data_IF_400450161652
#
_entry.id   IF_400450161652
#
_cell.length_a   1.000
_cell.length_b   1.000
_cell.length_c   1.000
_cell.angle_alpha   90.00
_cell.angle_beta   90.00
_cell.angle_gamma   90.00
#
_symmetry.space_group_name_H-M   'P 1'
#
loop_
_entity.id
_entity.type
_entity.pdbx_description
1 polymer ?
#
# COMPACT_ATOMS: atom_id res chain seq x y z
N UNK A 1 -37.55 -19.22 20.32
CA UNK A 1 -36.59 -20.06 19.37
C UNK A 1 -35.45 -20.21 20.38
N UNK A 2 -34.82 -21.26 21.17
CA UNK A 2 -33.72 -21.95 21.96
C UNK A 2 -32.35 -21.50 21.36
N UNK A 3 -31.50 -20.09 22.00
CA UNK A 3 -30.33 -20.03 22.13
C UNK A 3 -29.39 -21.46 21.47
N UNK A 4 -28.91 -21.77 20.26
CA UNK A 4 -27.97 -22.80 20.24
C UNK A 4 -26.64 -22.02 20.77
N UNK A 5 -25.62 -22.82 21.69
CA UNK A 5 -24.19 -22.52 22.15
C UNK A 5 -23.16 -22.43 21.03
N UNK A 6 -22.92 -21.20 20.60
CA UNK A 6 -21.72 -21.19 19.51
C UNK A 6 -21.11 -22.09 19.99
N UNK A 7 -20.33 -23.28 18.72
CA UNK A 7 -19.34 -24.42 18.79
C UNK A 7 -17.69 -23.72 19.45
N UNK A 8 -17.21 -24.28 20.29
CA UNK A 8 -16.08 -23.11 21.14
C UNK A 8 -14.80 -23.74 20.15
N UNK A 9 -14.11 -22.70 19.56
CA UNK A 9 -13.23 -23.27 18.29
C UNK A 9 -12.10 -24.64 18.99
N UNK A 10 -12.06 -25.91 18.71
CA UNK A 10 -11.28 -26.40 18.82
C UNK A 10 -10.00 -26.38 18.76
N UNK A 11 -8.80 -26.43 19.79
CA UNK A 11 -7.40 -25.84 19.72
C UNK A 11 -6.95 -26.64 18.96
N UNK A 12 -5.77 -26.10 18.22
CA UNK A 12 -5.33 -26.49 16.98
C UNK A 12 -4.52 -27.80 17.72
N UNK A 13 -4.39 -28.94 16.83
CA UNK A 13 -3.62 -29.98 17.18
C UNK A 13 -2.35 -29.75 17.08
N UNK A 14 -1.68 -29.33 18.14
CA UNK A 14 0.13 -29.42 17.61
C UNK A 14 0.62 -30.38 17.56
N UNK A 15 1.29 -30.87 16.26
CA UNK A 15 1.95 -31.86 15.18
C UNK A 15 2.67 -31.94 16.75
N UNK A 16 3.36 -33.12 16.74
CA UNK A 16 4.43 -33.33 17.69
C UNK A 16 5.86 -33.48 17.09
N UNK A 17 5.92 -32.90 15.70
CA UNK A 17 7.11 -32.35 14.67
C UNK A 17 7.25 -30.98 14.68
N UNK A 18 7.48 -30.51 15.56
CA UNK A 18 7.89 -29.00 15.68
C UNK A 18 9.31 -29.26 14.98
N UNK A 19 9.35 -28.35 14.11
CA UNK A 19 10.82 -28.33 13.29
C UNK A 19 12.22 -27.97 14.26
N UNK A 20 11.96 -26.99 15.43
CA UNK A 20 12.66 -26.66 16.19
C UNK A 20 13.07 -27.88 17.41
N UNK A 21 11.95 -29.35 17.52
CA UNK A 21 12.56 -30.30 18.17
C UNK A 21 13.33 -30.92 17.15
N UNK A 22 13.31 -31.51 16.03
CA UNK A 22 14.02 -31.95 14.98
C UNK A 22 15.47 -31.07 14.62
N UNK A 23 15.47 -29.68 15.24
CA UNK A 23 17.05 -29.68 14.90
C UNK A 23 17.93 -29.90 16.68
N UNK A 24 17.23 -29.38 17.71
CA UNK A 24 17.83 -29.77 18.68
C UNK A 24 18.09 -31.46 18.81
N UNK A 25 17.30 -32.49 18.57
CA UNK A 25 17.53 -33.63 17.86
C UNK A 25 18.50 -33.98 17.50
N UNK A 26 18.64 -33.37 16.11
CA UNK A 26 19.81 -33.13 15.03
C UNK A 26 21.13 -33.08 15.66
N UNK A 27 21.41 -32.07 16.76
CA UNK A 27 22.27 -31.54 17.22
C UNK A 27 23.27 -32.35 18.24
N UNK A 28 21.92 -32.83 19.20
CA UNK A 28 22.40 -33.99 19.76
C UNK A 28 22.82 -34.75 19.58
N UNK A 29 22.23 -35.29 18.11
CA UNK A 29 22.83 -36.75 17.60
C UNK A 29 24.22 -36.70 16.73
N UNK A 30 24.76 -34.92 16.38
CA UNK A 30 25.85 -34.82 16.04
C UNK A 30 26.85 -35.41 16.85
N UNK A 31 26.70 -34.10 18.14
CA UNK A 31 27.74 -34.52 19.33
C UNK A 31 27.68 -35.98 19.71
N UNK A 32 27.14 -36.79 19.67
CA UNK A 32 26.70 -38.37 20.22
C UNK A 32 27.44 -38.95 19.21
N UNK A 33 27.39 -38.66 17.80
CA UNK A 33 28.61 -39.11 16.93
C UNK A 33 29.78 -38.58 16.32
N UNK A 34 30.43 -37.13 16.89
CA UNK A 34 31.78 -36.99 17.26
C UNK A 34 32.61 -37.50 18.45
N UNK A 35 31.69 -37.65 19.70
CA UNK A 35 32.40 -38.24 20.66
C UNK A 35 32.41 -40.05 20.97
N UNK A 36 31.51 -40.45 20.09
CA UNK A 36 31.78 -41.49 19.96
C UNK A 36 32.81 -42.09 18.88
N UNK A 37 32.61 -41.03 17.29
CA UNK A 37 33.63 -41.92 16.74
C UNK A 37 34.77 -41.60 17.43
N UNK A 38 35.08 -39.94 18.67
CA UNK A 38 36.38 -40.09 18.87
C UNK A 38 36.90 -41.30 19.93
N UNK A 39 35.69 -41.89 20.60
CA UNK A 39 36.07 -42.69 21.46
C UNK A 39 36.59 -44.68 20.90
N UNK A 40 35.90 -44.71 19.92
CA UNK A 40 35.74 -45.60 19.34
C UNK A 40 37.14 -45.62 18.73
N UNK A 41 37.96 -44.84 18.19
CA UNK A 41 39.31 -44.91 17.88
C UNK A 41 39.93 -44.95 19.09
N UNK A 42 40.06 -44.32 20.31
CA UNK A 42 40.84 -44.30 21.27
C UNK A 42 40.95 -45.66 22.05
N UNK A 43 39.57 -46.96 22.08
CA UNK A 43 39.39 -48.21 22.13
C UNK A 43 40.24 -48.43 20.94
N UNK A 44 40.64 -48.58 19.71
CA UNK A 44 40.82 -49.16 18.88
C UNK A 44 42.46 -49.12 19.50
N UNK A 45 43.14 -47.82 19.66
CA UNK A 45 44.48 -47.58 20.24
C UNK A 45 44.38 -48.48 20.93
N UNK A 46 44.25 -48.79 21.78
CA UNK A 46 44.37 -49.54 23.59
C UNK A 46 44.25 -51.19 23.28
N UNK A 47 43.74 -51.53 21.66
CA UNK A 47 43.56 -52.81 21.35
C UNK A 47 45.31 -53.02 20.15
N UNK A 48 45.41 -51.81 19.52
CA UNK A 48 46.67 -52.42 19.26
C UNK A 48 47.38 -51.25 19.58
N UNK A 49 48.40 -51.40 20.64
CA UNK A 49 49.67 -50.73 21.59
C UNK A 49 50.70 -49.95 20.79
N UNK A 50 50.01 -49.08 19.56
CA UNK A 50 51.86 -48.31 19.00
C UNK A 50 51.85 -47.13 20.36
N UNK A 51 53.20 -47.11 19.95
CA UNK A 51 52.69 -45.30 21.07
C UNK A 51 51.88 -44.69 20.88
N UNK A 52 52.07 -43.61 21.67
CA UNK A 52 50.69 -43.23 21.91
C UNK A 52 51.67 -41.65 21.75
N UNK A 53 51.29 -41.39 20.24
CA UNK A 53 52.01 -40.13 19.92
C UNK A 53 51.23 -38.91 20.23
N UNK A 54 52.39 -37.59 20.45
CA UNK A 54 51.13 -36.48 20.44
C UNK A 54 50.58 -36.28 19.26
N UNK A 55 50.35 -37.02 18.17
CA UNK A 55 49.42 -36.47 17.04
C UNK A 55 48.09 -37.32 17.29
N UNK A 56 47.96 -38.17 17.86
CA UNK A 56 46.54 -39.05 17.94
C UNK A 56 45.84 -38.33 19.26
N UNK A 57 46.18 -37.14 20.28
CA UNK A 57 45.95 -36.38 21.07
C UNK A 57 45.19 -35.21 20.83
N UNK A 58 46.17 -34.92 19.70
CA UNK A 58 45.70 -33.54 19.22
C UNK A 58 45.01 -33.57 17.81
N UNK A 59 44.50 -35.08 17.25
CA UNK A 59 43.96 -34.98 16.40
C UNK A 59 42.24 -35.18 17.20
N UNK A 60 42.10 -36.14 18.55
CA UNK A 60 40.89 -36.17 19.39
C UNK A 60 40.19 -34.74 19.39
N UNK A 61 40.93 -33.90 19.99
CA UNK A 61 41.34 -32.85 20.41
C UNK A 61 40.45 -31.99 19.80
N UNK A 62 41.01 -32.26 18.19
CA UNK A 62 39.86 -31.29 17.31
C UNK A 62 39.08 -31.42 17.07
N UNK A 63 38.66 -33.37 16.95
CA UNK A 63 37.30 -33.66 16.44
C UNK A 63 36.38 -33.05 17.72
N UNK A 64 36.96 -33.26 19.08
CA UNK A 64 35.90 -31.95 19.79
C UNK A 64 35.78 -30.93 19.87
N UNK A 65 37.22 -29.84 19.52
CA UNK A 65 36.69 -28.75 18.76
C UNK A 65 35.88 -28.50 17.59
N UNK A 66 36.04 -29.23 16.86
CA UNK A 66 34.99 -29.29 15.45
C UNK A 66 33.50 -29.50 15.74
N UNK A 67 33.03 -30.46 16.81
CA UNK A 67 31.85 -30.90 17.30
C UNK A 67 31.28 -30.05 18.37
N UNK A 68 31.84 -29.12 19.03
CA UNK A 68 31.57 -27.82 19.67
C UNK A 68 31.50 -26.85 18.84
N UNK A 69 32.10 -26.52 17.90
CA UNK A 69 31.73 -25.32 17.09
C UNK A 69 30.37 -25.62 16.50
N UNK A 70 30.51 -26.87 15.61
CA UNK A 70 29.02 -27.66 15.01
C UNK A 70 27.70 -27.41 15.91
N UNK A 71 27.85 -27.69 17.14
CA UNK A 71 26.91 -27.64 18.18
C UNK A 71 25.88 -25.78 17.92
N UNK A 72 27.31 -25.14 18.69
CA UNK A 72 27.06 -23.91 18.84
C UNK A 72 26.39 -23.06 17.47
N UNK A 73 26.69 -23.66 16.32
CA UNK A 73 25.86 -22.70 15.07
C UNK A 73 24.82 -23.13 15.32
N UNK A 74 24.52 -24.40 15.54
CA UNK A 74 22.67 -25.42 14.86
C UNK A 74 22.20 -24.32 16.42
N UNK A 75 23.13 -24.58 17.73
CA UNK A 75 22.06 -23.60 19.07
C UNK A 75 21.78 -22.17 18.55
N UNK A 76 22.44 -21.74 17.83
CA UNK A 76 22.46 -20.33 17.20
C UNK A 76 21.54 -20.16 16.10
N UNK A 77 21.53 -20.96 15.31
CA UNK A 77 20.40 -21.17 14.01
C UNK A 77 18.92 -21.36 14.93
N UNK A 78 19.02 -22.51 15.89
CA UNK A 78 17.46 -22.79 16.23
C UNK A 78 16.74 -21.67 17.59
N UNK A 79 17.96 -21.04 18.01
CA UNK A 79 17.35 -19.36 18.65
C UNK A 79 17.15 -18.60 17.78
N UNK A 80 17.37 -18.02 16.46
CA UNK A 80 17.20 -17.44 15.98
C UNK A 80 16.23 -17.69 14.61
N UNK A 81 15.66 -18.98 14.60
CA UNK A 81 14.38 -19.63 14.23
C UNK A 81 13.34 -19.12 14.91
N UNK A 82 13.80 -19.07 16.28
CA UNK A 82 12.60 -19.16 17.35
C UNK A 82 12.29 -17.72 17.57
N UNK A 83 13.07 -16.67 17.47
CA UNK A 83 12.66 -15.75 17.16
C UNK A 83 12.55 -14.76 16.17
N UNK A 84 12.51 -15.57 15.43
CA UNK A 84 11.70 -15.28 13.57
C UNK A 84 10.20 -15.31 14.12
N UNK A 85 10.04 -16.59 14.32
CA UNK A 85 8.71 -17.08 14.93
C UNK A 85 8.10 -16.07 15.83
N UNK A 86 8.93 -15.51 16.86
CA UNK A 86 7.87 -14.68 17.98
C UNK A 86 7.46 -13.40 17.29
N UNK A 87 8.68 -12.76 16.79
CA UNK A 87 8.43 -11.78 15.25
C UNK A 87 7.50 -11.89 14.23
N UNK A 88 6.92 -12.62 13.84
CA UNK A 88 5.83 -13.46 12.47
C UNK A 88 4.74 -13.42 13.53
N UNK A 89 4.89 -14.13 15.15
CA UNK A 89 3.50 -13.99 15.80
C UNK A 89 3.31 -12.33 16.35
N UNK A 90 4.18 -11.74 16.78
CA UNK A 90 4.04 -10.41 16.60
C UNK A 90 3.11 -9.55 15.62
N UNK A 91 3.53 -9.88 14.62
CA UNK A 91 3.40 -9.32 13.29
C UNK A 91 2.24 -9.40 13.12
N UNK A 92 1.90 -11.12 13.22
CA UNK A 92 0.04 -11.21 13.16
C UNK A 92 -0.78 -10.82 13.95
N UNK A 93 -0.37 -10.71 15.34
CA UNK A 93 -0.92 -9.58 16.51
C UNK A 93 -1.59 -8.01 16.18
N UNK A 94 -0.05 -7.44 16.16
CA UNK A 94 -0.57 -6.19 15.30
C UNK A 94 -1.17 -6.25 14.33
N UNK A 95 -1.49 -7.06 13.15
CA UNK A 95 -2.33 -6.72 12.19
C UNK A 95 -3.73 -6.99 12.37
N UNK A 96 -3.85 -8.29 13.13
CA UNK A 96 -5.56 -8.74 13.82
C UNK A 96 -5.63 -7.36 15.15
N UNK A 97 -4.87 -6.68 15.57
CA UNK A 97 -5.10 -5.59 16.28
C UNK A 97 -5.59 -3.98 15.12
N UNK A 98 -5.37 -3.75 14.20
CA UNK A 98 -5.24 -2.73 13.27
C UNK A 98 -6.69 -3.35 12.75
N UNK A 99 -7.09 -4.51 12.55
CA UNK A 99 -8.25 -5.18 11.97
C UNK A 99 -9.30 -5.13 13.11
N UNK A 100 -9.34 -4.77 14.34
CA UNK A 100 -10.22 -4.74 15.19
C UNK A 100 -10.00 -3.40 15.60
N UNK A 101 -9.42 -2.53 15.58
CA UNK A 101 -9.09 -1.20 15.38
C UNK A 101 -10.06 -0.33 14.51
N UNK A 102 -9.86 -0.91 12.80
CA UNK A 102 -10.67 -0.88 11.53
C UNK A 102 -12.32 -1.14 11.85
N UNK A 103 -12.72 -2.15 12.54
CA UNK A 103 -14.10 -2.90 12.79
C UNK A 103 -15.05 -1.82 13.48
N UNK A 104 -13.54 -1.38 14.84
CA UNK A 104 -14.35 -0.81 15.81
C UNK A 104 -14.79 1.02 14.89
N UNK A 105 -13.69 1.63 14.47
CA UNK A 105 -13.95 2.95 14.08
C UNK A 105 -15.30 2.20 12.23
N UNK A 106 -15.18 1.62 12.42
CA UNK A 106 -16.14 1.22 11.23
C UNK A 106 -18.27 1.29 11.78
N UNK A 107 -17.99 -0.03 13.22
CA UNK A 107 -19.03 0.67 13.80
C UNK A 107 -19.50 1.63 14.35
N UNK A 108 -18.26 2.39 14.89
CA UNK A 108 -18.70 4.23 15.22
C UNK A 108 -19.05 4.71 14.30
N UNK A 109 -18.81 5.26 13.34
CA UNK A 109 -18.91 5.57 12.06
C UNK A 109 -20.43 5.43 11.82
N UNK A 110 -20.41 4.04 11.65
CA UNK A 110 -22.38 3.41 11.34
C UNK A 110 -23.10 4.15 12.17
N UNK A 111 -22.59 3.76 13.72
CA UNK A 111 -23.46 4.37 14.74
C UNK A 111 -23.80 5.68 14.78
N UNK A 112 -22.75 6.12 14.38
CA UNK A 112 -22.89 8.24 14.51
C UNK A 112 -23.91 8.70 13.34
N UNK A 113 -23.79 7.66 11.85
CA UNK A 113 -24.16 8.01 11.02
C UNK A 113 -25.87 7.87 11.23
N UNK A 114 -26.44 6.63 12.12
CA UNK A 114 -27.73 6.28 12.12
C UNK A 114 -28.23 6.96 13.34
N UNK A 115 -27.31 7.82 14.31
CA UNK A 115 -27.44 8.95 15.19
C UNK A 115 -28.02 10.23 14.49
N UNK A 116 -27.54 10.51 13.43
CA UNK A 116 -27.14 11.74 12.64
C UNK A 116 -29.06 11.62 12.20
N UNK A 117 -28.88 10.23 11.41
CA UNK A 117 -30.22 10.47 10.76
C UNK A 117 -31.48 10.12 11.49
N UNK A 118 -31.52 9.97 12.60
CA UNK A 118 -32.33 9.70 13.49
C UNK A 118 -32.86 11.26 14.85
N UNK A 119 -31.81 12.21 14.09
CA UNK A 119 -31.88 13.54 15.21
C UNK A 119 -32.29 14.91 14.04
N UNK A 120 -32.03 13.96 12.75
CA UNK A 120 -32.63 15.03 11.59
C UNK A 120 -33.62 14.35 10.82
N UNK A 121 -33.94 13.25 11.27
CA UNK A 121 -35.26 12.43 11.04
C UNK A 121 -36.70 13.22 11.90
N UNK A 122 -36.02 13.39 13.00
CA UNK A 122 -37.48 13.98 14.33
C UNK A 122 -36.86 15.64 13.96
N UNK A 123 -36.55 16.20 13.43
CA UNK A 123 -37.20 17.57 13.09
C UNK A 123 -37.26 18.32 11.96
N UNK A 124 -37.54 17.36 10.99
CA UNK A 124 -38.16 18.25 9.15
C UNK A 124 -39.15 17.95 9.37
N UNK A 125 -40.13 17.21 10.22
CA UNK A 125 -41.62 16.85 10.04
C UNK A 125 -42.44 17.63 11.08
N UNK A 126 -42.60 19.06 10.65
CA UNK A 126 -43.54 20.00 11.13
C UNK A 126 -44.30 20.16 9.95
N UNK A 127 -45.88 19.94 10.10
CA UNK A 127 -46.25 20.06 8.67
C UNK A 127 -46.54 21.31 8.43
N UNK A 128 -46.30 22.25 7.03
CA UNK A 128 -46.65 23.25 6.40
C UNK A 128 -47.70 22.51 5.91
N UNK A 129 -49.00 23.05 5.69
CA UNK A 129 -50.68 22.98 5.07
C UNK A 129 -50.29 22.86 3.40
N UNK A 130 -49.69 21.82 2.80
CA UNK A 130 -49.71 21.91 1.62
C UNK A 130 -51.30 20.65 1.44
N UNK A 131 -52.33 21.31 0.25
CA UNK A 131 -53.07 20.91 -0.49
C UNK A 131 -52.70 19.49 -0.17
N UNK A 132 -53.23 18.24 0.29
CA UNK A 132 -53.13 16.81 0.11
C UNK A 132 -53.65 16.64 -1.27
N UNK A 133 -53.08 16.11 -2.22
CA UNK A 133 -53.87 15.61 -3.25
C UNK A 133 -54.21 14.49 -3.17
N UNK A 134 -55.50 13.71 -3.29
CA UNK A 134 -55.74 12.58 -2.59
C UNK A 134 -54.92 11.00 -3.06
N UNK A 135 -54.73 10.01 -2.33
CA UNK A 135 -53.54 9.48 -2.71
C UNK A 135 -53.62 8.83 -3.95
N UNK A 136 -53.12 8.41 -4.82
CA UNK A 136 -52.75 7.50 -6.39
C UNK A 136 -53.56 6.91 -5.54
N UNK A 137 -54.82 6.04 -6.39
CA UNK A 137 -55.64 4.78 -6.15
C UNK A 137 -54.67 3.58 -6.44
N UNK A 138 -54.04 2.86 -5.43
CA UNK A 138 -53.49 2.01 -6.02
C UNK A 138 -54.07 0.90 -7.13
N UNK A 139 -55.20 0.70 -7.36
CA UNK A 139 -56.27 0.13 -8.05
C UNK A 139 -56.34 0.17 -9.66
N UNK A 140 -56.29 1.75 -9.79
CA UNK A 140 -56.66 2.20 -11.17
C UNK A 140 -55.41 1.63 -12.38
N UNK A 141 -54.37 1.87 -11.83
CA UNK A 141 -53.24 1.93 -13.11
C UNK A 141 -52.49 0.21 -13.09
N UNK A 142 -53.09 -0.56 -12.21
CA UNK A 142 -53.06 -2.20 -12.26
C UNK A 142 -53.63 -2.48 -14.21
N UNK A 143 -52.39 -2.62 -14.83
CA UNK A 143 -53.01 -3.24 -16.04
C UNK A 143 -53.22 -4.49 -15.87
N UNK A 144 -54.90 -4.55 -16.79
CA UNK A 144 -55.19 -5.43 -16.28
C UNK A 144 -54.78 -6.89 -16.76
N UNK A 145 -54.38 -7.77 -15.99
CA UNK A 145 -53.47 -8.94 -16.09
C UNK A 145 -54.33 -9.66 -17.11
N UNK A 146 -54.02 -9.24 -18.12
CA UNK A 146 -54.65 -10.11 -19.90
C UNK A 146 -54.66 -11.43 -19.51
N UNK A 147 -55.29 -12.52 -18.81
CA UNK A 147 -54.83 -13.69 -18.59
C UNK A 147 -54.40 -14.40 -19.79
N UNK A 148 -53.56 -14.99 -19.81
CA UNK A 148 -52.44 -15.16 -21.80
C UNK A 148 -53.56 -16.61 -21.89
N UNK A 149 -54.94 -16.22 -22.52
CA UNK A 149 -55.25 -17.72 -22.71
C UNK A 149 -54.81 -18.43 -23.93
N UNK A 150 -54.10 -17.84 -24.55
CA UNK A 150 -53.26 -18.51 -25.86
C UNK A 150 -52.53 -19.80 -25.19
N UNK A 151 -51.68 -19.00 -23.81
CA UNK A 151 -50.50 -20.19 -23.34
C UNK A 151 -51.42 -20.86 -22.23
N UNK A 152 -53.10 -20.65 -21.85
CA UNK A 152 -53.90 -21.40 -21.36
C UNK A 152 -54.50 -23.08 -22.16
N UNK A 153 -54.52 -22.30 -23.21
CA UNK A 153 -55.38 -23.45 -24.54
C UNK A 153 -54.57 -24.42 -24.94
N UNK A 154 -52.87 -23.56 -25.40
CA UNK A 154 -52.02 -24.41 -25.67
C UNK A 154 -51.37 -25.15 -24.47
N UNK A 155 -51.06 -25.16 -23.16
CA UNK A 155 -51.47 -25.76 -22.21
C UNK A 155 -52.24 -27.29 -22.18
N UNK A 156 -53.57 -26.83 -22.55
CA UNK A 156 -54.69 -27.41 -22.80
C UNK A 156 -54.72 -28.74 -24.08
N UNK A 157 -54.37 -27.91 -24.83
CA UNK A 157 -54.05 -29.04 -25.55
C UNK A 157 -52.90 -29.62 -25.62
N UNK A 158 -51.12 -29.49 -25.03
CA UNK A 158 -50.27 -30.21 -24.68
C UNK A 158 -51.07 -31.41 -23.73
N UNK A 159 -51.80 -30.95 -22.67
CA UNK A 159 -52.09 -32.03 -21.50
C UNK A 159 -53.24 -32.96 -22.44
N UNK A 160 -53.86 -32.57 -23.12
CA UNK A 160 -55.05 -33.70 -23.75
C UNK A 160 -53.81 -34.61 -25.12
N UNK A 161 -52.85 -33.95 -25.77
CA UNK A 161 -51.87 -34.55 -26.32
C UNK A 161 -51.26 -35.45 -25.85
N UNK A 162 -51.28 -35.27 -24.65
CA UNK A 162 -50.00 -35.75 -23.31
C UNK A 162 -50.48 -36.92 -23.24
N UNK A 163 -52.04 -36.97 -22.96
CA UNK A 163 -52.78 -38.40 -22.45
C UNK A 163 -53.30 -39.20 -23.35
N UNK A 164 -53.25 -38.60 -25.21
CA UNK A 164 -53.22 -39.95 -25.66
C UNK A 164 -52.11 -40.61 -25.99
N UNK A 165 -50.94 -39.95 -25.97
CA UNK A 165 -49.81 -41.09 -25.79
C UNK A 165 -49.61 -42.32 -24.80
N UNK A 166 -49.02 -43.55 -25.64
CA UNK A 166 -48.56 -44.66 -24.63
C UNK A 166 -47.72 -44.22 -23.41
N UNK A 167 -47.47 -45.48 -22.46
CA UNK A 167 -46.41 -44.71 -21.33
C UNK A 167 -44.96 -44.47 -21.81
N UNK A 168 -44.28 -45.33 -23.31
CA UNK A 168 -43.11 -45.44 -24.05
C UNK A 168 -43.26 -44.10 -25.03
N UNK A 169 -44.21 -43.55 -25.43
CA UNK A 169 -44.33 -42.21 -26.20
C UNK A 169 -44.00 -41.29 -25.02
N UNK A 170 -44.85 -41.30 -24.04
CA UNK A 170 -44.60 -40.35 -23.25
C UNK A 170 -43.33 -40.39 -22.15
N UNK A 171 -42.90 -41.26 -22.49
CA UNK A 171 -41.27 -41.52 -21.53
C UNK A 171 -40.46 -40.37 -22.23
N UNK A 172 -40.55 -40.86 -23.56
CA UNK A 172 -39.31 -40.61 -24.84
C UNK A 172 -39.66 -39.16 -25.07
N UNK A 173 -40.76 -38.56 -25.31
CA UNK A 173 -41.54 -36.85 -25.11
C UNK A 173 -41.24 -36.20 -24.30
N UNK A 174 -41.05 -36.92 -22.83
CA UNK A 174 -40.54 -36.21 -21.82
C UNK A 174 -39.15 -36.33 -21.72
N UNK A 175 -38.24 -37.37 -22.20
CA UNK A 175 -36.59 -37.46 -22.63
C UNK A 175 -36.41 -35.98 -23.55
N UNK A 176 -37.09 -35.76 -24.54
CA UNK A 176 -36.81 -34.88 -25.62
C UNK A 176 -36.96 -33.22 -24.90
N UNK A 177 -38.26 -33.10 -23.65
CA UNK A 177 -38.16 -32.25 -23.49
C UNK A 177 -37.40 -31.79 -22.86
N UNK A 178 -36.95 -32.57 -21.83
CA UNK A 178 -35.79 -32.58 -20.72
C UNK A 178 -34.26 -32.38 -21.45
N UNK A 179 -34.03 -32.57 -22.54
CA UNK A 179 -33.17 -32.21 -23.34
C UNK A 179 -32.70 -31.25 -24.03
N UNK A 180 -34.24 -30.02 -24.07
CA UNK A 180 -34.43 -29.37 -24.98
C UNK A 180 -34.29 -28.18 -23.98
N UNK A 181 -34.54 -28.64 -23.03
CA UNK A 181 -34.74 -27.38 -21.40
C UNK A 181 -33.10 -27.68 -21.47
N UNK A 182 -32.51 -28.75 -20.83
CA UNK A 182 -31.05 -28.77 -21.01
C UNK A 182 -30.20 -27.52 -21.81
N UNK A 183 -30.56 -27.98 -23.18
CA UNK A 183 -29.53 -27.18 -23.77
C UNK A 183 -30.23 -26.27 -24.03
N UNK A 184 -31.16 -25.13 -23.83
CA UNK A 184 -31.10 -24.09 -23.23
C UNK A 184 -30.77 -22.99 -22.37
N UNK A 185 -30.85 -24.03 -20.78
CA UNK A 185 -30.10 -23.73 -20.08
C UNK A 185 -28.45 -23.85 -19.78
N UNK A 186 -27.95 -24.72 -20.72
CA UNK A 186 -27.16 -24.63 -21.02
C UNK A 186 -26.38 -23.17 -21.77
N UNK A 187 -26.90 -23.33 -22.96
CA UNK A 187 -26.96 -21.71 -24.02
C UNK A 187 -27.13 -20.47 -23.02
N UNK A 188 -28.09 -20.10 -22.49
CA UNK A 188 -28.05 -19.11 -21.16
C UNK A 188 -26.89 -19.01 -20.25
N UNK A 189 -26.68 -20.38 -19.29
CA UNK A 189 -25.40 -20.15 -18.76
C UNK A 189 -24.33 -20.28 -19.40
N UNK A 190 -24.01 -20.25 -20.53
CA UNK A 190 -22.74 -19.98 -21.67
C UNK A 190 -22.91 -18.73 -21.75
N UNK A 191 -23.58 -17.78 -22.07
CA UNK A 191 -23.77 -16.72 -22.28
C UNK A 191 -24.01 -15.77 -21.20
N UNK A 192 -24.22 -16.01 -20.46
CA UNK A 192 -23.90 -15.44 -18.88
C UNK A 192 -22.42 -15.56 -18.73
N UNK A 193 -21.71 -16.51 -18.41
CA UNK A 193 -20.18 -16.61 -18.83
C UNK A 193 -19.36 -15.97 -19.71
N UNK A 194 -20.20 -16.22 -20.61
CA UNK A 194 -19.24 -15.08 -21.86
C UNK A 194 -19.16 -13.49 -21.42
N UNK A 195 -20.73 -12.78 -21.10
CA UNK A 195 -20.73 -11.76 -20.26
C UNK A 195 -20.17 -11.35 -18.83
N UNK A 196 -19.17 -12.52 -18.76
CA UNK A 196 -18.99 -12.28 -16.97
C UNK A 196 -20.13 -12.28 -16.16
N UNK A 197 -20.86 -12.31 -16.56
CA UNK A 197 -22.40 -11.88 -15.19
C UNK A 197 -22.02 -13.52 -14.44
N UNK A 198 -20.93 -13.37 -13.75
CA UNK A 198 -21.37 -14.89 -12.58
C UNK A 198 -22.41 -15.06 -11.62
N UNK A 199 -22.97 -13.83 -11.34
CA UNK A 199 -24.17 -14.03 -10.97
C UNK A 199 -25.33 -14.96 -11.06
N UNK A 200 -25.19 -14.21 -12.62
CA UNK A 200 -26.72 -14.72 -13.37
C UNK A 200 -26.11 -16.42 -13.87
N UNK A 201 -24.99 -16.51 -14.13
CA UNK A 201 -24.45 -18.02 -14.66
C UNK A 201 -24.79 -18.70 -13.60
N UNK A 202 -24.49 -18.35 -11.94
CA UNK A 202 -24.48 -19.10 -10.87
C UNK A 202 -25.98 -19.58 -10.88
N UNK A 203 -26.72 -18.61 -11.09
CA UNK A 203 -28.38 -18.74 -10.31
C UNK A 203 -28.47 -20.11 -11.65
N UNK A 204 -28.45 -20.06 -12.49
CA UNK A 204 -28.76 -20.74 -14.26
C UNK A 204 -28.02 -22.40 -13.63
N UNK A 205 -26.89 -22.34 -13.28
CA UNK A 205 -25.72 -23.27 -12.97
C UNK A 205 -26.61 -23.88 -11.60
N UNK A 206 -27.51 -23.34 -10.75
CA UNK A 206 -28.15 -24.08 -9.41
C UNK A 206 -29.37 -24.32 -9.96
N UNK A 207 -30.32 -23.75 -10.71
CA UNK A 207 -31.58 -24.35 -11.24
C UNK A 207 -31.44 -25.79 -12.17
N UNK A 208 -30.28 -25.67 -13.03
CA UNK A 208 -30.32 -26.69 -13.54
C UNK A 208 -29.66 -28.07 -12.92
N UNK A 209 -28.91 -27.64 -12.25
CA UNK A 209 -28.51 -28.93 -11.11
C UNK A 209 -29.53 -29.31 -10.49
N UNK A 210 -30.77 -28.16 -9.86
CA UNK A 210 -31.71 -29.05 -9.22
C UNK A 210 -32.87 -29.55 -9.84
N UNK A 211 -32.92 -29.01 -11.36
CA UNK A 211 -33.95 -29.66 -11.94
C UNK A 211 -33.15 -30.77 -12.57
N UNK A 212 -32.19 -31.27 -12.64
CA UNK A 212 -31.32 -32.50 -13.48
C UNK A 212 -30.56 -33.43 -12.25
N UNK A 213 -30.79 -33.51 -11.23
CA UNK A 213 -30.38 -34.14 -10.45
C UNK A 213 -29.73 -35.37 -10.22
N UNK A 214 -30.39 -35.71 -11.35
CA UNK A 214 -29.60 -37.48 -11.90
C UNK A 214 -29.22 -37.44 -12.72
N UNK A 215 -28.48 -36.15 -13.83
CA UNK A 215 -27.42 -35.98 -14.41
C UNK A 215 -26.15 -35.19 -13.73
N UNK A 216 -24.81 -36.38 -13.57
CA UNK A 216 -23.89 -35.97 -12.89
C UNK A 216 -22.97 -34.03 -13.69
N UNK A 217 -23.07 -34.06 -14.90
CA UNK A 217 -22.99 -33.00 -15.86
C UNK A 217 -23.72 -31.81 -14.97
N UNK A 218 -25.05 -32.15 -14.13
CA UNK A 218 -25.69 -30.74 -13.98
C UNK A 218 -25.11 -30.77 -12.68
N UNK A 219 -24.84 -31.97 -11.56
CA UNK A 219 -24.11 -31.18 -10.42
C UNK A 219 -22.96 -30.58 -10.44
N UNK A 220 -21.83 -30.85 -11.99
CA UNK A 220 -21.02 -30.07 -11.78
C UNK A 220 -20.59 -28.43 -12.17
N UNK A 221 -21.53 -28.24 -12.77
CA UNK A 221 -21.79 -26.87 -13.32
C UNK A 221 -21.71 -25.77 -12.58
N UNK A 222 -22.37 -25.58 -10.96
CA UNK A 222 -21.37 -24.80 -9.89
C UNK A 222 -20.33 -24.61 -10.13
N UNK A 223 -19.42 -25.81 -9.90
CA UNK A 223 -17.86 -25.67 -9.66
C UNK A 223 -17.38 -24.84 -10.97
N UNK A 224 -18.29 -25.55 -12.11
CA UNK A 224 -17.34 -25.22 -13.65
C UNK A 224 -17.30 -23.39 -13.42
N UNK A 225 -19.07 -22.93 -12.54
CA UNK A 225 -18.89 -21.33 -12.79
C UNK A 225 -18.58 -20.53 -11.93
N UNK A 226 -18.01 -21.74 -10.89
CA UNK A 226 -16.82 -20.87 -9.97
C UNK A 226 -15.47 -20.74 -10.13
N UNK A 227 -14.98 -21.53 -11.23
CA UNK A 227 -13.55 -21.86 -11.56
C UNK A 227 -13.79 -21.03 -12.84
N UNK A 228 -14.49 -20.70 -13.53
CA UNK A 228 -14.29 -19.71 -14.42
C UNK A 228 -14.33 -18.53 -13.97
N UNK A 229 -15.21 -17.90 -12.94
CA UNK A 229 -14.70 -16.85 -11.69
C UNK A 229 -13.43 -16.45 -11.53
N UNK A 230 -12.87 -17.46 -10.38
CA UNK A 230 -11.66 -17.58 -10.42
C UNK A 230 -10.61 -17.08 -11.25
N UNK A 231 -10.77 -17.88 -12.36
CA UNK A 231 -9.76 -17.55 -13.93
C UNK A 231 -10.04 -16.06 -14.11
N UNK A 232 -11.35 -15.98 -14.07
CA UNK A 232 -11.26 -14.20 -14.52
C UNK A 232 -10.75 -13.64 -13.52
N UNK A 233 -11.11 -13.83 -12.18
CA UNK A 233 -10.57 -12.82 -11.32
C UNK A 233 -8.91 -12.42 -11.15
N UNK A 234 -8.12 -13.92 -11.08
CA UNK A 234 -7.11 -13.84 -11.00
C UNK A 234 -5.98 -13.26 -12.35
N UNK A 235 -6.98 -13.26 -13.74
CA UNK A 235 -6.49 -12.43 -14.94
C UNK A 235 -6.69 -11.36 -14.55
N UNK A 236 -7.87 -11.00 -13.80
CA UNK A 236 -8.22 -8.96 -13.96
C UNK A 236 -6.91 -8.91 -12.78
N UNK A 237 -6.61 -8.99 -11.64
CA UNK A 237 -6.08 -8.73 -10.74
C UNK A 237 -4.48 -9.00 -11.39
N UNK A 238 -3.97 -9.70 -12.02
CA UNK A 238 -2.76 -9.61 -13.12
C UNK A 238 -2.62 -8.46 -13.64
N UNK A 239 -3.38 -7.65 -14.83
CA UNK A 239 -3.85 -6.88 -15.74
C UNK A 239 -4.03 -5.66 -15.09
N UNK A 240 -4.37 -5.87 -13.55
CA UNK A 240 -4.65 -4.64 -12.94
C UNK A 240 -3.29 -3.81 -12.32
N UNK A 241 -2.88 -5.13 -11.48
CA UNK A 241 -1.53 -5.01 -10.80
C UNK A 241 -0.33 -4.59 -11.91
N UNK A 242 -0.51 -5.07 -12.99
CA UNK A 242 0.63 -4.71 -14.00
C UNK A 242 0.58 -2.92 -14.76
N UNK A 243 -0.82 -2.74 -14.66
CA UNK A 243 -1.22 -1.39 -14.70
C UNK A 243 -1.10 -0.38 -13.61
N UNK A 244 -1.43 -0.57 -12.83
CA UNK A 244 -0.69 -0.31 -11.15
C UNK A 244 0.53 0.54 -11.09
N UNK A 245 1.85 -0.68 -11.46
CA UNK A 245 3.07 -0.46 -11.27
C UNK A 245 3.82 0.41 -12.41
N UNK A 246 2.66 -0.28 -13.76
CA UNK A 246 3.05 1.16 -14.34
C UNK A 246 2.97 2.63 -14.12
N UNK A 247 1.54 2.75 -13.44
CA UNK A 247 1.22 4.11 -13.07
C UNK A 247 2.05 4.21 -11.69
N UNK A 248 2.46 3.38 -11.01
CA UNK A 248 3.49 3.67 -9.81
C UNK A 248 4.60 4.57 -10.67
N UNK A 249 5.09 3.80 -11.46
CA UNK A 249 6.82 4.03 -11.96
C UNK A 249 6.94 5.82 -12.73
N UNK A 250 5.77 6.34 -12.69
CA UNK A 250 5.74 7.44 -13.62
C UNK A 250 4.99 8.15 -11.93
N UNK A 251 5.20 7.67 -11.24
CA UNK A 251 4.85 8.65 -9.77
C UNK A 251 3.49 9.07 -9.94
N UNK A 252 2.29 8.45 -11.11
CA UNK A 252 0.82 8.90 -10.95
C UNK A 252 0.00 8.13 -9.55
N UNK A 253 0.51 8.35 -8.20
CA UNK A 253 -0.06 7.64 -6.81
C UNK A 253 -1.33 7.63 -7.58
N UNK A 254 -1.75 8.73 -7.58
CA UNK A 254 -3.91 8.79 -7.66
C UNK A 254 -4.43 7.68 -8.23
N UNK A 255 -4.19 7.72 -9.15
CA UNK A 255 -4.58 7.40 -10.52
C UNK A 255 -4.28 5.85 -10.43
N UNK A 256 -2.96 5.22 -9.45
CA UNK A 256 -3.14 3.51 -9.64
C UNK A 256 -3.68 3.49 -8.00
N UNK A 257 -4.21 4.41 -7.32
CA UNK A 257 -5.12 4.13 -5.99
C UNK A 257 -6.26 3.92 -6.87
N UNK A 258 -6.81 5.01 -7.65
CA UNK A 258 -8.10 4.84 -8.33
C UNK A 258 -8.38 3.30 -8.85
N UNK A 259 -7.70 2.84 -9.50
CA UNK A 259 -7.44 1.79 -10.60
C UNK A 259 -7.63 0.70 -9.57
N UNK A 260 -6.83 0.54 -8.65
CA UNK A 260 -7.07 -0.61 -7.63
C UNK A 260 -7.92 -0.53 -6.56
N UNK A 261 -8.51 0.31 -6.62
CA UNK A 261 -10.18 0.38 -5.39
C UNK A 261 -11.29 -0.02 -6.62
N UNK A 262 -11.36 0.37 -8.15
CA UNK A 262 -11.68 -0.23 -8.79
C UNK A 262 -11.89 -1.66 -9.03
N UNK A 263 -10.23 -1.83 -8.76
CA UNK A 263 -10.56 -3.78 -8.49
C UNK A 263 -11.25 -4.41 -7.74
N UNK A 264 -10.81 -3.34 -6.31
CA UNK A 264 -11.80 -3.50 -5.44
C UNK A 264 -13.48 -3.66 -4.96
N UNK A 265 -13.54 -2.86 -5.62
CA UNK A 265 -15.21 -2.97 -5.77
C UNK A 265 -15.85 -4.01 -6.84
N UNK A 266 -14.80 -4.39 -7.77
CA UNK A 266 -15.22 -5.18 -8.76
C UNK A 266 -15.42 -6.81 -7.53
N UNK A 267 -14.25 -7.08 -7.58
CA UNK A 267 -14.31 -8.29 -6.48
C UNK A 267 -13.81 -7.78 -5.01
N UNK A 268 -14.91 -8.15 -4.60
CA UNK A 268 -14.50 -7.43 -2.28
C UNK A 268 -14.11 -8.30 -1.93
N UNK A 269 -14.17 -9.50 -2.48
CA UNK A 269 -13.83 -10.76 -1.37
C UNK A 269 -12.07 -10.94 -1.84
N UNK A 270 -11.49 -10.60 -3.01
CA UNK A 270 -10.04 -10.91 -3.17
C UNK A 270 -9.22 -9.90 -2.34
N UNK A 271 -8.05 -10.95 -1.50
CA UNK A 271 -7.14 -10.78 -0.92
C UNK A 271 -6.45 -9.67 -1.53
N UNK A 272 -6.10 -10.32 -2.86
CA UNK A 272 -4.80 -9.89 -3.44
C UNK A 272 -5.47 -7.94 -4.06
N UNK A 273 -6.60 -8.32 -4.28
CA UNK A 273 -7.14 -6.65 -4.49
C UNK A 273 -6.64 -5.81 -3.39
N UNK A 274 -7.08 -6.24 -2.20
CA UNK A 274 -6.87 -5.57 -0.75
C UNK A 274 -5.02 -5.61 -0.63
N UNK A 275 -4.48 -6.38 -0.73
CA UNK A 275 -2.95 -6.14 -0.76
C UNK A 275 -2.40 -5.34 -1.35
N UNK A 276 -3.17 -5.50 -3.53
CA UNK A 276 -2.22 -4.30 -4.02
C UNK A 276 -2.67 -2.39 -3.59
N UNK A 277 -3.85 -2.62 -2.90
CA UNK A 277 -3.96 -1.28 -2.30
C UNK A 277 -3.15 -0.92 -1.04
N UNK A 278 -2.47 -1.66 -0.33
CA UNK A 278 -1.98 -1.39 1.04
C UNK A 278 -0.40 -1.13 0.49
N UNK A 279 0.01 -2.19 -0.54
CA UNK A 279 0.99 -2.02 -1.41
C UNK A 279 1.62 -0.55 -1.62
N UNK A 280 0.08 -0.19 -2.29
CA UNK A 280 0.35 1.12 -3.11
C UNK A 280 0.70 2.68 -1.80
N UNK A 281 -0.24 1.93 -0.71
CA UNK A 281 -0.12 2.97 0.23
C UNK A 281 1.32 2.83 0.98
N UNK A 282 1.96 1.83 1.05
CA UNK A 282 3.06 1.77 1.56
C UNK A 282 4.22 2.47 0.56
N UNK A 283 4.32 2.18 -0.64
CA UNK A 283 5.08 2.71 -1.71
C UNK A 283 4.80 4.14 -1.72
N UNK A 284 3.95 4.42 -1.73
CA UNK A 284 3.80 6.09 -1.13
C UNK A 284 4.12 6.76 -0.37
N UNK A 285 4.45 6.46 0.66
CA UNK A 285 4.59 6.91 1.85
C UNK A 285 5.91 6.77 1.67
N UNK A 286 6.59 5.64 1.32
CA UNK A 286 8.05 5.57 1.32
C UNK A 286 8.14 6.47 0.27
N UNK A 287 7.79 6.78 -0.80
CA UNK A 287 8.04 8.05 -2.12
C UNK A 287 7.87 9.25 -1.31
N UNK A 288 7.47 9.18 -0.56
CA UNK A 288 6.90 10.86 -0.18
C UNK A 288 7.89 11.30 1.12
N UNK A 289 8.45 10.17 1.68
CA UNK A 289 9.57 10.65 2.70
C UNK A 289 10.99 10.48 2.24
N UNK A 290 11.19 9.75 1.21
CA UNK A 290 12.48 9.91 0.23
C UNK A 290 12.49 11.30 -0.35
N UNK A 291 11.05 11.65 -1.08
CA UNK A 291 11.41 13.02 -1.17
C UNK A 291 11.61 14.52 -0.34
N UNK A 292 10.59 14.14 0.73
CA UNK A 292 10.71 15.04 1.89
C UNK A 292 12.83 15.04 2.29
N UNK A 293 12.87 13.81 2.80
CA UNK A 293 14.82 13.69 2.72
C UNK A 293 15.48 14.19 1.61
N UNK A 294 15.35 14.17 0.71
CA UNK A 294 15.94 14.64 -0.61
C UNK A 294 15.83 16.16 -0.27
N UNK A 295 14.87 16.74 0.05
CA UNK A 295 14.95 18.30 -0.40
C UNK A 295 15.36 18.77 0.96
N UNK A 296 15.27 17.96 2.19
CA UNK A 296 15.63 18.74 3.42
C UNK A 296 17.60 18.70 3.00
N UNK A 297 18.22 17.14 2.65
CA UNK A 297 19.11 17.04 2.57
C UNK A 297 19.37 18.50 1.62
N UNK A 298 18.59 18.65 0.23
CA UNK A 298 19.43 19.99 -0.58
C UNK A 298 19.22 21.20 0.28
N UNK A 299 18.77 21.88 1.77
CA UNK A 299 18.31 23.30 2.16
C UNK A 299 19.71 22.68 3.19
N UNK A 300 20.25 21.53 3.60
CA UNK A 300 20.91 21.28 4.20
C UNK A 300 22.69 22.09 3.48
N UNK A 301 22.68 21.05 2.29
CA UNK A 301 23.85 21.24 1.47
C UNK A 301 24.11 22.88 1.03
N UNK A 302 22.87 23.54 0.77
CA UNK A 302 23.00 24.78 0.78
C UNK A 302 23.58 25.55 1.49
N UNK A 303 22.76 25.55 3.42
CA UNK A 303 23.49 25.83 3.88
C UNK A 303 24.54 25.56 4.71
N UNK A 304 25.61 24.62 4.40
CA UNK A 304 26.69 23.90 4.78
C UNK A 304 27.88 24.70 3.70
N UNK A 305 27.18 25.23 2.66
CA UNK A 305 28.04 25.95 1.11
C UNK A 305 27.95 27.59 1.35
N UNK A 306 27.32 27.71 2.62
CA UNK A 306 26.95 29.44 3.11
C UNK A 306 26.12 29.93 1.74
N UNK A 307 25.06 29.63 1.00
CA UNK A 307 24.76 29.90 -0.17
C UNK A 307 23.11 29.97 0.47
N UNK A 308 22.84 31.30 1.36
CA UNK A 308 22.07 31.35 1.86
C UNK A 308 20.42 31.97 1.13
N UNK A 309 21.02 32.86 0.19
CA UNK A 309 19.61 33.33 -0.53
C UNK A 309 19.04 31.52 -1.28
N UNK A 310 19.61 30.69 -1.63
CA UNK A 310 19.34 29.40 -2.29
C UNK A 310 18.78 28.36 -1.02
N UNK A 311 19.60 28.74 -0.04
CA UNK A 311 18.99 28.02 1.20
C UNK A 311 17.60 28.50 1.67
N UNK A 312 17.19 29.81 1.50
CA UNK A 312 15.96 30.24 2.04
C UNK A 312 14.93 29.92 0.76
N UNK A 313 15.12 30.13 -0.66
CA UNK A 313 14.20 29.91 -1.65
C UNK A 313 13.86 28.15 -0.95
N UNK A 314 15.15 27.07 -0.83
CA UNK A 314 14.91 25.94 -1.12
C UNK A 314 13.76 25.39 0.30
N UNK A 315 14.14 26.50 1.10
CA UNK A 315 13.48 25.96 2.75
C UNK A 315 11.93 26.77 2.57
N UNK A 316 11.77 27.65 2.02
CA UNK A 316 10.39 28.13 2.01
C UNK A 316 9.44 27.53 1.13
N UNK A 317 10.18 26.69 -0.17
CA UNK A 317 9.70 25.52 -1.27
C UNK A 317 9.47 24.16 0.03
N UNK A 318 10.26 23.90 0.83
CA UNK A 318 10.35 22.91 1.63
C UNK A 318 8.96 22.68 2.85
N UNK A 319 8.49 24.36 3.06
CA UNK A 319 7.24 24.39 4.26
C UNK A 319 6.40 24.39 3.40
N UNK A 320 6.12 24.75 2.19
CA UNK A 320 5.18 25.11 1.54
C UNK A 320 4.54 23.90 1.14
N UNK A 321 5.41 22.68 0.63
CA UNK A 321 5.11 21.34 -0.09
C UNK A 321 4.38 20.39 1.16
N UNK A 322 5.57 20.51 2.48
CA UNK A 322 5.04 19.76 3.64
C UNK A 322 4.91 20.38 4.77
N UNK A 323 4.01 21.03 4.90
CA UNK A 323 3.65 21.90 5.71
C UNK A 323 3.33 21.50 7.46
N UNK A 324 3.04 19.83 7.35
CA UNK A 324 3.02 19.81 9.03
C UNK A 324 3.63 18.45 9.35
N UNK A 325 5.10 18.84 8.61
CA UNK A 325 6.05 18.07 8.65
C UNK A 325 7.22 18.43 10.22
N UNK A 326 7.65 17.83 11.21
CA UNK A 326 8.68 18.12 12.44
C UNK A 326 9.90 18.80 11.03
N UNK A 327 10.15 18.25 10.40
CA UNK A 327 11.30 19.31 9.37
C UNK A 327 10.84 20.50 9.24
N UNK A 328 9.50 20.37 8.75
CA UNK A 328 9.06 21.97 8.26
C UNK A 328 9.02 22.94 9.39
N UNK A 329 8.45 22.80 10.69
CA UNK A 329 8.60 23.06 11.82
C UNK A 329 9.60 24.21 12.42
N UNK A 330 10.72 22.76 12.40
CA UNK A 330 12.56 23.06 12.13
C UNK A 330 12.47 24.30 11.48
N UNK A 331 12.47 24.25 10.07
CA UNK A 331 12.68 25.17 9.53
C UNK A 331 12.23 26.90 9.40
N UNK A 332 10.47 26.68 9.66
CA UNK A 332 10.49 27.93 10.04
C UNK A 332 11.19 28.62 11.26
N UNK A 333 11.20 28.16 12.11
CA UNK A 333 11.71 28.73 13.35
C UNK A 333 13.51 29.21 12.98
N UNK A 334 14.05 28.47 12.00
CA UNK A 334 15.28 28.82 11.08
C UNK A 334 15.20 29.96 10.21
N UNK A 335 13.88 29.97 9.55
CA UNK A 335 13.51 31.18 8.26
C UNK A 335 14.04 32.36 8.95
N UNK A 336 13.63 33.26 9.85
CA UNK A 336 14.30 34.20 10.07
C UNK A 336 15.75 34.74 10.37
N UNK A 337 16.47 33.46 10.21
CA UNK A 337 18.14 33.64 10.27
C UNK A 337 18.73 33.32 9.24
N UNK A 338 17.48 32.55 8.13
CA UNK A 338 17.95 31.80 7.08
C UNK A 338 18.21 33.39 6.37
N UNK A 339 16.86 34.17 6.57
CA UNK A 339 16.51 35.64 5.90
C UNK A 339 18.02 36.62 6.28
N UNK A 340 18.13 36.56 7.47
CA UNK A 340 19.12 37.64 7.82
C UNK A 340 20.46 36.95 6.95
N UNK A 341 20.52 35.81 7.00
CA UNK A 341 22.04 35.60 6.46
C UNK A 341 21.84 35.69 4.72
N UNK A 342 20.49 35.61 3.80
CA UNK A 342 20.61 36.00 2.60
C UNK A 342 20.73 37.31 2.25
N UNK A 343 19.82 38.06 3.30
CA UNK A 343 20.32 39.64 3.09
C UNK A 343 22.14 40.06 3.36
N UNK A 344 22.69 38.93 4.31
CA UNK A 344 24.04 39.75 4.37
C UNK A 344 24.67 39.41 3.31
N UNK A 345 24.48 37.98 3.06
CA UNK A 345 25.17 37.48 1.32
C UNK A 345 24.57 38.75 0.18
N UNK A 346 23.73 39.09 0.05
CA UNK A 346 23.12 40.28 -0.87
C UNK A 346 23.99 41.09 -0.89
N UNK A 347 23.53 41.72 0.23
CA UNK A 347 24.57 43.32 0.41
C UNK A 347 26.30 42.92 0.23
N UNK A 348 26.90 41.87 0.59
CA UNK A 348 28.41 41.62 -0.04
C UNK A 348 28.76 41.39 -1.20
N UNK A 349 27.80 41.21 -1.77
CA UNK A 349 27.70 40.61 -3.30
C UNK A 349 28.04 41.99 -3.81
N UNK A 350 26.54 43.06 -3.71
CA UNK A 350 26.36 44.42 -4.18
C UNK A 350 27.72 44.59 -3.98
N UNK A 351 28.53 44.51 -3.07
CA UNK A 351 29.81 45.71 -2.31
C UNK A 351 30.82 44.97 -2.75
N UNK A 352 30.83 43.67 -2.98
CA UNK A 352 32.14 43.32 -4.21
C UNK A 352 32.00 43.87 -5.43
N UNK A 353 30.66 43.92 -5.96
CA UNK A 353 30.13 44.69 -7.28
C UNK A 353 30.87 45.84 -7.79
N UNK A 354 30.37 46.64 -6.65
CA UNK A 354 30.97 48.01 -6.37
C UNK A 354 32.23 47.96 -6.62
N UNK A 355 33.27 47.27 -5.62
CA UNK A 355 34.56 47.19 -5.56
C UNK A 355 35.08 47.14 -6.81
N UNK A 356 34.65 45.79 -7.77
CA UNK A 356 35.21 45.57 -9.15
C UNK A 356 34.62 46.37 -10.09
N UNK A 357 33.46 47.23 -9.64
CA UNK A 357 33.63 48.73 -10.63
C UNK A 357 34.22 49.71 -10.37
N UNK A 358 34.38 49.84 -9.13
CA UNK A 358 35.79 50.72 -8.65
C UNK A 358 36.82 50.38 -9.60
N UNK A 359 37.54 49.15 -9.20
CA UNK A 359 38.45 48.58 -9.60
C UNK A 359 39.21 48.91 -11.29
N UNK A 360 37.83 48.55 -12.05
CA UNK A 360 37.48 48.48 -13.70
C UNK A 360 37.48 50.60 -14.27
N UNK A 361 37.63 51.24 -12.98
CA UNK A 361 37.05 53.10 -13.29
C UNK A 361 36.12 53.16 -14.06
N UNK A 362 35.12 52.16 -13.56
CA UNK A 362 33.72 52.62 -13.63
C UNK A 362 32.98 53.54 -12.49
N UNK A 363 33.58 54.43 -12.18
CA UNK A 363 33.05 55.38 -10.74
C UNK A 363 31.59 55.37 -10.82
N UNK A 364 31.29 56.36 -12.07
CA UNK A 364 29.52 56.95 -11.86
C UNK A 364 28.38 55.53 -11.88
N UNK A 365 28.88 54.22 -12.48
CA UNK A 365 27.86 53.28 -12.00
C UNK A 365 28.26 52.42 -10.80
N UNK A 366 29.75 52.87 -10.36
CA UNK A 366 29.58 52.32 -8.62
C UNK A 366 29.24 53.20 -7.51
N UNK A 367 29.15 54.90 -7.90
CA UNK A 367 28.48 55.91 -6.89
C UNK A 367 26.89 55.14 -7.10
N UNK A 368 26.18 55.29 -8.45
CA UNK A 368 24.93 55.13 -8.36
C UNK A 368 24.45 53.35 -7.13
N UNK A 369 25.39 52.50 -8.12
CA UNK A 369 25.24 51.25 -6.82
C UNK A 369 25.37 51.77 -5.88
N UNK A 370 26.13 52.37 -5.13
CA UNK A 370 26.85 52.83 -3.59
C UNK A 370 25.62 53.26 -3.05
N UNK A 371 24.96 54.19 -4.04
CA UNK A 371 23.57 55.08 -3.40
C UNK A 371 22.36 53.96 -3.23
N UNK A 372 22.14 53.14 -3.89
CA UNK A 372 21.28 52.54 -4.56
C UNK A 372 21.22 51.47 -2.79
N UNK A 373 22.43 51.19 -2.33
CA UNK A 373 23.00 50.35 -1.71
C UNK A 373 22.75 50.82 -0.03
N UNK A 374 22.99 51.81 0.10
CA UNK A 374 22.83 52.83 1.19
C UNK A 374 21.44 53.10 1.18
N UNK A 375 20.68 53.52 0.50
CA UNK A 375 18.56 53.77 0.17
C UNK A 375 18.29 52.67 0.79
N UNK A 376 18.34 51.11 0.31
CA UNK A 376 18.30 50.04 0.64
C UNK A 376 18.11 49.61 1.32
N UNK A 377 19.79 49.48 2.48
CA UNK A 377 19.86 48.81 3.74
C UNK A 377 20.62 49.78 4.50
N UNK A 378 20.22 51.49 5.24
CA UNK A 378 20.42 52.28 5.54
C UNK A 378 21.13 52.08 6.92
N UNK A 379 20.87 51.19 7.57
CA UNK A 379 21.33 50.57 8.94
C UNK A 379 22.96 49.65 8.72
N UNK A 380 22.91 49.50 7.52
CA UNK A 380 23.73 48.22 7.50
C UNK A 380 25.32 48.95 7.49
N UNK A 381 25.96 47.98 8.27
CA UNK A 381 27.40 48.35 8.11
C UNK A 381 28.54 48.67 7.21
N UNK A 382 27.81 47.77 6.01
CA UNK A 382 28.54 47.83 4.31
C UNK A 382 27.33 49.64 4.39
N UNK A 383 26.63 49.93 4.36
CA UNK A 383 25.98 51.16 3.98
C UNK A 383 26.63 52.31 4.63
N UNK A 384 26.87 52.51 5.98
CA UNK A 384 28.01 53.26 6.47
C UNK A 384 29.58 53.11 6.20
N UNK A 385 30.48 52.54 5.99
CA UNK A 385 31.11 52.01 5.32
C UNK A 385 31.02 52.80 3.90
N UNK A 386 30.33 52.68 3.04
CA UNK A 386 29.85 53.58 1.38
C UNK A 386 29.55 54.39 1.63
N UNK A 387 29.10 55.27 2.71
CA UNK A 387 29.01 56.62 3.02
C UNK A 387 30.29 57.45 3.20
N UNK A 388 30.99 56.73 4.01
CA UNK A 388 32.49 57.38 4.46
C UNK A 388 33.14 57.25 3.17
N UNK A 389 33.13 56.55 2.14
CA UNK A 389 33.96 55.88 0.94
C UNK A 389 33.14 57.00 -0.55
N UNK A 390 31.74 57.58 -0.39
CA UNK A 390 30.87 57.86 -1.45
C UNK A 390 31.40 59.57 -2.12
N UNK A 391 31.99 60.06 -1.53
CA UNK A 391 32.42 61.60 -1.77
C UNK A 391 33.41 61.51 -2.39
N UNK A 392 34.65 60.53 -1.96
CA UNK A 392 35.65 60.06 -2.56
C UNK A 392 35.52 59.53 -4.13
N UNK A 393 34.52 58.69 -4.16
CA UNK A 393 33.93 57.78 -5.76
C UNK A 393 33.34 58.68 -6.28
N UNK A 394 32.87 59.85 -5.91
CA UNK A 394 31.88 60.93 -6.51
C UNK A 394 33.40 61.91 -6.85
N UNK A 395 34.44 62.05 -6.17
CA UNK A 395 35.47 63.21 -7.04
C UNK A 395 36.33 62.34 -7.82
N UNK A 396 36.02 60.40 -8.17
CA UNK A 396 36.89 59.97 -9.00
C UNK A 396 35.74 59.38 -10.28
N UNK A 397 34.58 59.84 -9.93
CA UNK A 397 33.65 59.70 -10.75
C UNK A 397 33.71 61.47 -12.24
N UNK A 398 33.84 62.24 -11.25
CA UNK A 398 33.57 63.49 -11.96
C UNK A 398 35.39 63.59 -12.62
N UNK A 399 36.24 62.98 -11.97
CA UNK A 399 37.67 63.22 -12.55
C UNK A 399 38.65 61.88 -12.96
N UNK A 400 38.01 61.28 -13.91
CA UNK A 400 38.67 59.44 -14.45
C UNK A 400 39.52 59.89 -14.69
N UNK A 401 40.76 60.92 -14.72
CA UNK A 401 42.30 60.90 -14.55
C UNK A 401 42.44 60.96 -13.48
N UNK A 402 42.35 60.79 -12.34
CA UNK A 402 42.96 60.85 -11.21
C UNK A 402 43.03 58.92 -10.92
N UNK A 403 44.17 58.80 -10.12
CA UNK A 403 45.29 57.96 -9.95
C UNK A 403 43.68 56.41 -9.41
N UNK A 404 43.94 55.29 -9.36
CA UNK A 404 43.06 54.77 -8.61
C UNK A 404 43.14 54.86 -7.71
N UNK A 405 42.50 54.64 -6.83
CA UNK A 405 42.13 55.01 -5.03
C UNK A 405 42.27 53.35 -4.72
N UNK A 406 43.32 53.43 -4.06
CA UNK A 406 43.94 51.68 -3.11
C UNK A 406 42.75 52.04 -1.71
N UNK A 407 41.39 51.35 -2.19
CA UNK A 407 40.53 50.89 -1.11
C UNK A 407 40.93 49.94 -0.18
N UNK A 408 41.58 50.22 0.47
CA UNK A 408 41.93 49.70 1.80
C UNK A 408 40.33 49.03 2.25
N UNK A 409 40.08 47.88 2.31
CA UNK A 409 39.34 47.33 3.35
C UNK A 409 39.94 46.54 4.55
N UNK A 410 39.53 47.67 5.93
CA UNK A 410 39.94 47.16 6.87
C UNK A 410 38.72 46.04 7.64
#
# INVERSE_FOLDING_TARGET
MADQPEPTPTAPRRSPWSMTGVLTWSSAAMILLCVGGGMLRLVAHVLDPAPLTSAIVAEFILWIAVGAMASGVLAAMSTMIALLREVRDGLVRVERYQYELGQRAQRDAAGEVARMDTVFGAQLEAPVDAPRDPPPDPTRDRPAVEIPWREIVQALHDIRDYTLLSDEQRREKKAHYDEQQWRQGRERLESALAAHDFSAARRVAEDLARRFSNRAEAAALPGEVETARERFESSDVVTTTKQVNDLINIAAWQRARDVAQQLQQRHPDSSEARQLLLRIEREHNLAQGEQQRRMAAEVQRYVSRRRWEEALAAAKTFIERFPQTADAEALRLQLPTLETNAEIERRQQLEARIMDLARHGRYIQAVDLARQVIAQYPGSPQAEALRSQLARLEDLANNPSAPPARIRLE
#
